data_IF_455401045343
#
_entry.id   IF_455401045343
#
_cell.length_a   1.000
_cell.length_b   1.000
_cell.length_c   1.000
_cell.angle_alpha   90.00
_cell.angle_beta   90.00
_cell.angle_gamma   90.00
#
_symmetry.space_group_name_H-M   'P 1'
#
loop_
_entity.id
_entity.type
_entity.pdbx_description
1 polymer ?
#
# COMPACT_ATOMS: atom_id res chain seq x y z
N UNK A 1 -22.79 -23.90 -14.02
CA UNK A 1 -23.62 -22.33 -14.28
C UNK A 1 -23.04 -21.44 -12.65
N UNK A 2 -21.44 -20.78 -12.85
CA UNK A 2 -21.63 -20.03 -11.41
C UNK A 2 -22.64 -19.04 -10.67
N UNK A 3 -23.53 -19.37 -9.91
CA UNK A 3 -24.31 -18.53 -9.18
C UNK A 3 -24.23 -17.41 -9.11
N UNK A 4 -24.41 -16.39 -9.49
CA UNK A 4 -24.55 -14.53 -8.79
C UNK A 4 -24.33 -14.56 -7.71
N UNK A 5 -23.21 -14.48 -6.99
CA UNK A 5 -23.36 -13.93 -5.48
C UNK A 5 -24.53 -12.88 -5.49
N UNK A 6 -25.37 -13.71 -3.91
CA UNK A 6 -26.47 -12.89 -3.72
C UNK A 6 -26.06 -12.33 -2.24
N UNK A 7 -25.22 -11.07 -3.02
CA UNK A 7 -25.46 -9.80 -1.97
C UNK A 7 -26.78 -9.06 -1.44
N UNK A 8 -26.84 -9.20 0.04
CA UNK A 8 -28.22 -8.72 0.32
C UNK A 8 -28.51 -7.32 -0.28
N UNK A 9 -29.44 -7.10 -1.02
CA UNK A 9 -30.15 -6.16 -1.92
C UNK A 9 -31.12 -4.88 -0.83
N UNK A 10 -30.86 -5.18 0.51
CA UNK A 10 -31.72 -4.71 1.34
C UNK A 10 -30.67 -3.46 2.36
N UNK A 11 -31.79 -2.47 1.27
CA UNK A 11 -30.85 -1.33 1.22
C UNK A 11 -30.37 -0.50 0.03
N UNK A 12 -30.62 -1.11 -0.84
CA UNK A 12 -30.68 -0.28 -2.46
C UNK A 12 -31.25 0.28 -2.66
N UNK A 13 -31.41 1.87 -2.87
CA UNK A 13 -32.35 2.52 -3.46
C UNK A 13 -31.89 3.26 -4.10
N UNK A 14 -31.69 2.57 -5.52
CA UNK A 14 -31.24 3.90 -6.65
C UNK A 14 -32.08 4.99 -7.08
N UNK A 15 -32.68 5.44 -6.10
CA UNK A 15 -33.78 6.51 -6.59
C UNK A 15 -33.46 7.51 -5.67
N UNK A 16 -32.53 7.31 -4.56
CA UNK A 16 -32.53 8.34 -3.48
C UNK A 16 -31.09 9.41 -4.66
N UNK A 17 -30.94 10.58 -4.66
CA UNK A 17 -29.80 10.87 -5.07
C UNK A 17 -28.88 11.21 -4.20
N UNK A 18 -28.86 10.10 -3.18
CA UNK A 18 -27.32 10.10 -2.35
C UNK A 18 -26.79 8.73 -1.91
N UNK A 19 -27.86 7.90 -2.81
CA UNK A 19 -27.02 6.47 -2.99
C UNK A 19 -25.73 6.63 -3.45
N UNK A 20 -25.12 5.73 -2.91
CA UNK A 20 -23.93 5.34 -3.66
C UNK A 20 -23.93 3.35 -3.81
N UNK A 21 -23.87 3.46 -4.83
CA UNK A 21 -23.86 2.41 -5.45
C UNK A 21 -22.51 1.39 -4.22
N UNK A 22 -22.87 -0.20 -4.18
CA UNK A 22 -21.76 -0.63 -3.42
C UNK A 22 -20.29 -0.70 -4.33
N UNK A 23 -18.93 -0.18 -3.16
CA UNK A 23 -18.06 -0.40 -4.18
C UNK A 23 -17.53 -1.83 -4.39
N UNK A 24 -18.28 -2.58 -4.10
CA UNK A 24 -17.99 -3.88 -5.03
C UNK A 24 -18.62 -4.24 -5.88
N UNK A 25 -18.18 -4.62 -7.15
CA UNK A 25 -18.49 -5.07 -8.41
C UNK A 25 -18.00 -6.43 -8.61
N UNK A 26 -18.71 -7.69 -8.75
CA UNK A 26 -18.46 -8.51 -9.01
C UNK A 26 -17.95 -8.81 -10.44
N UNK A 27 -18.30 -8.12 -11.45
CA UNK A 27 -17.89 -8.34 -13.00
C UNK A 27 -16.51 -7.64 -12.89
N UNK A 28 -16.17 -6.91 -12.07
CA UNK A 28 -14.75 -6.41 -12.07
C UNK A 28 -14.02 -8.01 -11.95
N UNK A 29 -14.35 -8.43 -10.64
CA UNK A 29 -13.30 -9.61 -9.91
C UNK A 29 -13.83 -10.34 -11.06
N UNK A 30 -14.61 -10.85 -11.48
CA UNK A 30 -14.44 -12.09 -12.99
C UNK A 30 -13.73 -11.39 -14.17
N UNK A 31 -13.75 -9.84 -14.52
CA UNK A 31 -12.68 -9.89 -15.64
C UNK A 31 -11.38 -9.65 -15.07
N UNK A 32 -11.00 -9.54 -14.02
CA UNK A 32 -9.63 -10.03 -13.39
C UNK A 32 -9.54 -11.20 -13.51
N UNK A 33 -10.64 -12.33 -13.12
CA UNK A 33 -10.17 -13.69 -12.98
C UNK A 33 -9.85 -13.98 -14.60
N UNK A 34 -10.81 -13.55 -15.64
CA UNK A 34 -10.15 -14.12 -16.70
C UNK A 34 -9.29 -13.67 -17.70
N UNK A 35 -8.70 -12.20 -16.82
CA UNK A 35 -7.09 -11.76 -17.28
C UNK A 35 -6.12 -12.62 -16.95
N UNK A 36 -6.18 -13.17 -15.35
CA UNK A 36 -4.95 -14.17 -15.12
C UNK A 36 -5.15 -15.63 -15.79
N UNK A 37 -6.61 -15.94 -15.67
CA UNK A 37 -6.64 -17.82 -16.20
C UNK A 37 -6.29 -18.06 -17.29
N UNK A 38 -6.92 -16.64 -18.23
CA UNK A 38 -6.48 -17.02 -19.99
C UNK A 38 -5.71 -15.63 -20.33
N UNK A 39 -6.16 -14.84 -20.98
CA UNK A 39 -5.31 -13.80 -21.47
C UNK A 39 -6.04 -12.19 -21.83
N UNK A 40 -4.99 -11.20 -22.44
CA UNK A 40 -6.01 -10.00 -22.51
C UNK A 40 -7.30 -10.11 -23.47
N UNK A 41 -7.00 -11.25 -24.25
CA UNK A 41 -8.36 -11.37 -25.39
C UNK A 41 -9.60 -11.29 -24.26
N UNK A 42 -9.69 -12.59 -23.60
CA UNK A 42 -10.51 -13.09 -22.81
C UNK A 42 -10.81 -12.00 -21.57
N UNK A 43 -10.19 -10.67 -21.05
CA UNK A 43 -10.68 -10.09 -20.13
C UNK A 43 -11.08 -8.74 -21.44
N UNK A 44 -10.67 -8.63 -22.38
CA UNK A 44 -11.60 -7.51 -23.65
C UNK A 44 -13.01 -8.59 -23.61
N UNK A 45 -13.08 -9.55 -24.22
CA UNK A 45 -14.51 -10.27 -24.43
C UNK A 45 -15.84 -10.39 -23.14
N UNK A 46 -14.70 -10.29 -22.26
CA UNK A 46 -15.58 -10.24 -20.90
C UNK A 46 -15.79 -9.03 -20.82
N UNK A 47 -15.77 -7.91 -20.84
CA UNK A 47 -15.98 -6.54 -20.65
C UNK A 47 -17.22 -6.45 -21.68
N UNK A 48 -16.70 -6.44 -22.91
CA UNK A 48 -17.62 -6.55 -23.93
C UNK A 48 -19.51 -7.48 -23.60
N UNK A 49 -19.00 -8.77 -23.11
CA UNK A 49 -20.10 -9.32 -22.97
C UNK A 49 -21.28 -8.99 -21.72
N UNK A 50 -20.13 -8.71 -20.80
CA UNK A 50 -20.98 -7.98 -19.49
C UNK A 50 -21.32 -6.56 -19.59
N UNK A 51 -21.11 -5.72 -20.61
CA UNK A 51 -21.50 -4.39 -20.86
C UNK A 51 -20.21 -3.39 -19.73
N UNK A 52 -19.48 -4.26 -19.20
CA UNK A 52 -18.39 -3.09 -18.48
C UNK A 52 -17.29 -2.10 -19.42
N UNK A 53 -17.19 -1.32 -18.50
CA UNK A 53 -16.34 -0.03 -19.18
C UNK A 53 -14.56 -0.88 -18.62
N UNK A 54 -13.88 -0.54 -19.84
CA UNK A 54 -12.60 -0.86 -19.54
C UNK A 54 -12.28 -0.03 -18.13
N UNK A 55 -11.84 -0.41 -16.78
CA UNK A 55 -10.90 -0.66 -16.08
C UNK A 55 -9.58 0.06 -15.37
N UNK A 56 -9.30 -1.51 -16.58
CA UNK A 56 -7.38 -1.17 -15.80
C UNK A 56 -7.05 -0.62 -16.91
N UNK A 57 -5.90 -0.08 -16.46
CA UNK A 57 -4.71 0.97 -17.61
C UNK A 57 -3.52 -0.39 -17.69
N UNK A 58 -3.16 0.20 -19.03
CA UNK A 58 -2.37 -0.71 -19.58
C UNK A 58 -0.78 -1.24 -18.67
N UNK A 59 -0.32 -0.20 -17.49
CA UNK A 59 0.90 -0.36 -16.97
C UNK A 59 -0.20 -1.95 -16.08
N UNK A 60 -1.63 -1.33 -15.54
CA UNK A 60 -2.47 -2.01 -14.41
C UNK A 60 -2.31 -3.86 -15.25
N UNK A 61 -2.66 -4.06 -15.92
CA UNK A 61 -2.71 -5.11 -16.94
C UNK A 61 -1.72 -5.89 -17.11
N UNK A 62 -0.09 -5.15 -17.35
CA UNK A 62 1.11 -5.47 -17.35
C UNK A 62 1.39 -6.19 -16.01
N UNK A 63 1.04 -5.22 -14.92
CA UNK A 63 1.72 -5.72 -13.51
C UNK A 63 1.21 -6.98 -13.00
N UNK A 64 -0.25 -7.17 -13.47
CA UNK A 64 -0.86 -8.06 -13.34
C UNK A 64 -0.43 -9.39 -13.49
N UNK A 65 -0.21 -9.32 -15.09
CA UNK A 65 -0.09 -10.58 -15.86
C UNK A 65 1.68 -10.99 -15.62
N UNK A 66 2.69 -9.83 -14.99
CA UNK A 66 3.66 -10.01 -14.51
C UNK A 66 3.83 -10.90 -13.27
N UNK A 67 2.99 -10.54 -11.77
CA UNK A 67 3.13 -10.47 -11.33
C UNK A 67 2.14 -11.73 -10.26
N UNK A 68 1.47 -12.16 -11.42
CA UNK A 68 0.78 -13.89 -11.12
C UNK A 68 1.63 -14.82 -10.81
N UNK A 69 1.54 -15.65 -9.27
CA UNK A 69 1.59 -16.50 -8.59
C UNK A 69 0.78 -17.71 -8.64
N UNK A 70 1.61 -19.25 -8.96
CA UNK A 70 0.96 -20.09 -9.36
C UNK A 70 0.17 -20.43 -8.05
N UNK A 71 -0.92 -20.87 -7.77
CA UNK A 71 -0.55 -22.05 -6.32
C UNK A 71 0.16 -22.44 -6.19
N UNK A 72 0.21 -22.43 -4.64
CA UNK A 72 1.62 -22.95 -4.10
C UNK A 72 0.97 -24.01 -3.62
N UNK A 73 1.53 -25.66 -3.74
CA UNK A 73 1.16 -26.63 -3.40
C UNK A 73 1.87 -26.79 -1.76
N UNK A 74 1.07 -26.39 -0.98
CA UNK A 74 1.17 -26.68 0.49
C UNK A 74 1.67 -27.60 0.96
N UNK A 75 2.83 -27.84 0.64
CA UNK A 75 3.77 -29.28 1.47
C UNK A 75 3.80 -28.35 2.72
N UNK A 76 3.44 -29.78 4.02
CA UNK A 76 3.69 -29.98 5.12
C UNK A 76 2.45 -29.06 6.14
N UNK A 77 1.61 -29.83 6.42
CA UNK A 77 1.18 -30.38 7.93
C UNK A 77 1.09 -29.07 8.60
N UNK A 78 -0.28 -28.61 9.18
CA UNK A 78 -0.58 -28.13 10.26
C UNK A 78 -1.77 -29.21 10.54
N UNK A 79 -1.79 -30.12 11.00
CA UNK A 79 -3.39 -31.05 10.98
C UNK A 79 -3.73 -29.80 12.22
N UNK A 80 -4.64 -29.14 12.09
CA UNK A 80 -5.19 -28.94 13.11
C UNK A 80 -6.26 -29.94 14.10
N UNK A 81 -6.07 -30.38 15.10
CA UNK A 81 -6.54 -31.34 15.67
C UNK A 81 -8.37 -30.84 15.86
N UNK A 82 -8.90 -31.65 14.77
CA UNK A 82 -10.46 -31.64 15.43
C UNK A 82 -10.95 -31.61 16.56
N UNK A 83 -10.84 -30.85 17.52
CA UNK A 83 -11.88 -30.93 18.77
C UNK A 83 -13.24 -30.94 18.33
N UNK A 84 -14.23 -31.65 18.64
CA UNK A 84 -15.92 -31.64 18.11
C UNK A 84 -16.35 -30.42 18.53
N UNK A 85 -16.77 -29.51 17.39
CA UNK A 85 -17.31 -28.50 17.94
C UNK A 85 -18.22 -28.14 16.66
N UNK A 86 -19.75 -29.13 16.27
CA UNK A 86 -20.79 -29.01 15.65
C UNK A 86 -20.71 -27.84 14.73
N UNK A 87 -21.01 -28.03 13.67
CA UNK A 87 -20.76 -27.15 12.40
C UNK A 87 -21.98 -26.38 12.10
N UNK A 88 -21.60 -24.49 11.98
CA UNK A 88 -21.91 -23.94 11.03
C UNK A 88 -20.83 -23.39 10.36
N UNK A 89 -20.73 -23.56 9.00
CA UNK A 89 -19.86 -22.76 8.36
C UNK A 89 -20.96 -21.87 7.95
N UNK A 90 -20.42 -20.92 7.97
CA UNK A 90 -21.10 -19.02 6.89
C UNK A 90 -20.49 -17.90 7.55
N UNK A 91 -19.63 -18.05 8.11
CA UNK A 91 -18.62 -16.57 7.82
C UNK A 91 -17.28 -17.05 8.82
N UNK A 92 -16.48 -17.55 7.85
CA UNK A 92 -14.74 -16.70 8.08
C UNK A 92 -14.04 -15.31 8.41
N UNK A 93 -14.48 -15.01 9.75
CA UNK A 93 -14.01 -13.68 10.05
C UNK A 93 -12.55 -14.02 10.78
N UNK A 94 -11.49 -14.08 10.13
CA UNK A 94 -10.34 -13.89 10.46
C UNK A 94 -10.16 -13.04 11.48
N UNK A 95 -10.35 -13.49 12.59
CA UNK A 95 -11.03 -12.14 13.76
C UNK A 95 -8.91 -11.83 14.44
N UNK A 96 -8.14 -12.00 13.43
CA UNK A 96 -6.70 -11.93 13.89
C UNK A 96 -5.92 -12.17 12.98
N UNK A 97 -5.49 -10.55 12.43
CA UNK A 97 -4.09 -11.04 11.31
C UNK A 97 -3.06 -11.70 12.62
N UNK A 98 -2.70 -12.92 12.57
CA UNK A 98 -2.01 -13.78 12.77
C UNK A 98 -0.55 -13.49 12.70
N UNK A 99 -0.04 -12.25 12.43
CA UNK A 99 1.20 -11.40 12.53
C UNK A 99 0.64 -10.26 13.60
N UNK A 100 1.61 -10.09 14.75
CA UNK A 100 1.51 -9.30 15.77
C UNK A 100 2.58 -7.75 14.83
N UNK A 101 1.97 -6.54 14.68
CA UNK A 101 2.60 -5.50 14.23
C UNK A 101 4.05 -5.70 15.00
N UNK A 102 5.14 -5.81 13.68
CA UNK A 102 6.13 -5.47 14.02
C UNK A 102 6.57 -4.43 15.02
N UNK A 103 7.13 -4.76 16.20
CA UNK A 103 6.72 -3.69 17.28
C UNK A 103 7.97 -2.47 16.54
N UNK A 104 7.91 -1.46 16.77
CA UNK A 104 8.47 -0.17 17.00
C UNK A 104 9.57 0.17 17.22
N UNK A 105 10.67 -0.66 16.76
CA UNK A 105 11.69 -0.83 17.70
C UNK A 105 12.83 0.74 18.06
N UNK A 106 12.78 1.73 17.36
CA UNK A 106 13.52 2.89 17.46
C UNK A 106 12.88 3.36 18.60
N UNK A 107 11.45 3.28 19.08
CA UNK A 107 10.62 4.05 19.79
C UNK A 107 8.95 4.88 19.12
N UNK A 108 8.19 5.27 19.96
CA UNK A 108 7.91 6.44 18.79
C UNK A 108 7.22 7.47 19.87
N UNK A 109 7.58 8.47 19.41
CA UNK A 109 6.70 9.99 20.54
C UNK A 109 6.08 9.64 21.40
N UNK A 110 5.86 10.36 22.78
CA UNK A 110 4.57 9.58 23.09
C UNK A 110 3.37 10.77 22.58
N UNK A 111 2.09 10.80 22.34
CA UNK A 111 1.44 11.51 21.88
C UNK A 111 0.89 11.87 23.09
N UNK A 112 1.30 13.30 23.06
CA UNK A 112 0.45 15.02 23.76
C UNK A 112 -0.96 14.60 23.10
N UNK A 113 -2.41 14.67 23.75
CA UNK A 113 -3.20 15.15 23.21
C UNK A 113 -3.01 16.34 21.89
N UNK A 114 -3.66 16.00 20.35
CA UNK A 114 -3.15 17.17 19.45
C UNK A 114 -3.52 18.18 20.24
N UNK A 115 -2.54 19.40 20.47
CA UNK A 115 -2.85 20.77 20.67
C UNK A 115 -2.72 21.80 19.52
N UNK A 116 -4.35 22.17 19.17
CA UNK A 116 -4.42 23.07 18.16
C UNK A 116 -5.22 23.27 17.07
N UNK A 117 -5.80 23.65 16.43
CA UNK A 117 -6.05 23.56 14.91
C UNK A 117 -5.61 22.91 14.22
N UNK A 118 -5.93 22.23 12.76
CA UNK A 118 -5.47 21.28 11.77
C UNK A 118 -5.06 22.51 10.87
N UNK A 119 -3.96 22.92 10.39
CA UNK A 119 -3.69 24.05 9.36
C UNK A 119 -3.08 22.95 8.53
N UNK A 120 -3.71 23.06 7.33
CA UNK A 120 -3.57 22.32 5.57
C UNK A 120 -3.05 23.46 4.88
N UNK A 121 -2.05 23.24 4.45
CA UNK A 121 -1.31 23.73 2.96
C UNK A 121 -1.25 22.91 1.82
N UNK A 122 -1.49 23.43 0.51
CA UNK A 122 -1.74 22.56 -0.41
C UNK A 122 -0.15 23.30 -1.30
N UNK A 123 0.95 22.56 -1.36
CA UNK A 123 1.76 23.18 -2.43
C UNK A 123 1.98 22.06 -3.53
N UNK A 124 2.28 23.10 -4.82
CA UNK A 124 1.79 22.48 -6.15
C UNK A 124 3.42 22.76 -6.65
N UNK A 125 4.00 22.14 -7.70
CA UNK A 125 5.25 22.04 -8.64
C UNK A 125 4.29 22.19 -10.61
N UNK A 126 4.90 23.20 -10.93
CA UNK A 126 6.13 24.47 -9.95
C UNK A 126 5.54 25.32 -9.24
N UNK A 127 6.54 25.71 -8.07
CA UNK A 127 6.02 26.63 -6.69
C UNK A 127 5.75 27.99 -7.49
N UNK A 128 4.69 28.46 -6.77
CA UNK A 128 4.17 29.91 -6.76
C UNK A 128 5.23 30.93 -6.57
N UNK A 129 5.50 31.63 -6.73
CA UNK A 129 6.88 32.97 -6.59
C UNK A 129 7.29 33.31 -5.07
N UNK A 130 5.89 32.77 -3.97
CA UNK A 130 5.65 32.97 -2.53
C UNK A 130 6.11 32.01 -1.81
N UNK A 131 6.17 30.62 -2.55
CA UNK A 131 6.50 29.05 -2.08
C UNK A 131 7.13 28.61 -1.79
N UNK A 132 7.55 27.61 -1.58
CA UNK A 132 8.64 26.73 -1.05
C UNK A 132 8.26 25.94 -2.31
N UNK A 133 9.33 24.83 -2.81
CA UNK A 133 8.82 23.83 -3.64
C UNK A 133 8.77 22.81 -3.06
N UNK A 134 7.61 22.00 -3.10
CA UNK A 134 7.77 20.67 -2.45
C UNK A 134 8.96 19.70 -1.98
N UNK A 135 10.05 19.60 -2.58
CA UNK A 135 11.02 19.16 -2.48
C UNK A 135 11.94 19.88 -0.82
N UNK A 136 11.98 20.99 -1.61
CA UNK A 136 12.28 22.31 -0.44
C UNK A 136 11.46 22.12 0.58
N UNK A 137 10.23 21.87 0.85
CA UNK A 137 9.42 21.77 2.37
C UNK A 137 9.93 20.55 2.30
N UNK A 138 9.68 19.41 2.24
CA UNK A 138 10.53 17.77 2.59
C UNK A 138 11.43 17.97 3.12
N UNK A 139 12.82 18.31 2.65
CA UNK A 139 13.41 18.37 3.09
C UNK A 139 13.98 20.00 4.55
N UNK A 140 13.33 20.62 4.53
CA UNK A 140 13.15 21.38 5.63
C UNK A 140 12.28 20.95 7.16
N UNK A 141 11.21 19.58 6.52
CA UNK A 141 10.52 19.09 7.43
C UNK A 141 11.52 18.06 8.03
N UNK A 142 12.15 16.86 6.93
CA UNK A 142 13.57 16.24 7.77
C UNK A 142 14.47 16.65 8.74
N UNK A 143 14.78 17.63 7.89
CA UNK A 143 15.99 18.99 8.69
C UNK A 143 15.68 19.20 10.05
N UNK A 144 14.25 19.50 10.25
CA UNK A 144 13.49 20.01 11.72
C UNK A 144 13.27 19.25 12.79
N UNK A 145 12.84 18.06 12.43
CA UNK A 145 12.39 16.43 12.89
C UNK A 145 13.36 16.23 14.22
N UNK A 146 12.83 16.12 15.41
CA UNK A 146 13.91 15.88 16.59
C UNK A 146 13.43 14.69 17.17
N UNK A 147 12.65 13.74 16.71
CA UNK A 147 12.39 12.58 17.49
C UNK A 147 11.86 11.74 16.38
N UNK A 148 11.26 11.98 15.89
CA UNK A 148 11.05 10.71 14.50
C UNK A 148 10.59 11.14 13.07
N UNK A 149 10.73 10.36 11.99
CA UNK A 149 11.23 10.20 10.79
C UNK A 149 9.83 9.28 10.16
N UNK A 150 8.92 9.04 10.02
CA UNK A 150 8.41 8.39 8.97
C UNK A 150 7.58 8.58 7.58
N UNK A 151 8.39 7.75 6.56
CA UNK A 151 8.23 7.57 5.46
C UNK A 151 7.82 6.64 4.79
N UNK A 152 6.74 6.74 3.92
CA UNK A 152 6.04 5.97 3.21
C UNK A 152 5.91 6.40 1.59
N UNK A 153 6.83 5.80 1.01
CA UNK A 153 6.92 5.65 -0.30
C UNK A 153 6.98 4.42 -1.35
N UNK A 154 6.24 4.51 -2.36
CA UNK A 154 5.92 3.66 -3.57
C UNK A 154 7.35 3.44 -4.08
N UNK A 155 8.54 4.56 -4.63
CA UNK A 155 9.75 4.88 -4.96
C UNK A 155 10.40 5.72 -4.89
N UNK A 156 11.64 5.40 -4.26
CA UNK A 156 12.70 6.44 -3.43
C UNK A 156 13.88 6.41 -3.80
N UNK A 157 14.39 7.48 -4.78
CA UNK A 157 15.45 7.20 -5.53
C UNK A 157 16.18 9.10 -5.12
N UNK A 158 15.59 10.06 -4.60
CA UNK A 158 16.27 11.10 -4.27
C UNK A 158 17.51 11.12 -3.56
N UNK A 159 18.61 11.54 -4.15
CA UNK A 159 19.91 11.28 -3.26
C UNK A 159 19.71 12.53 -2.11
N UNK A 160 19.59 13.88 -2.26
CA UNK A 160 19.22 14.50 -1.40
C UNK A 160 18.40 14.47 -0.18
N UNK A 161 17.47 13.93 -0.44
CA UNK A 161 16.43 13.76 0.59
C UNK A 161 16.87 12.34 1.33
N UNK A 162 17.86 11.44 0.92
CA UNK A 162 18.49 10.21 1.33
C UNK A 162 19.56 10.75 2.26
N UNK A 163 19.98 12.09 1.80
CA UNK A 163 21.14 12.56 2.69
C UNK A 163 20.57 13.64 4.03
N UNK A 164 19.47 14.25 3.80
CA UNK A 164 19.24 14.67 4.94
C UNK A 164 18.21 13.48 5.98
N UNK A 165 17.78 12.89 5.67
CA UNK A 165 17.61 11.23 6.30
C UNK A 165 18.20 11.08 7.26
N UNK A 166 19.50 10.61 6.25
CA UNK A 166 20.86 9.83 7.13
C UNK A 166 21.15 11.13 8.09
N UNK A 167 21.14 12.34 8.11
CA UNK A 167 21.84 12.75 8.71
C UNK A 167 20.73 13.45 9.89
N UNK A 168 19.42 13.61 10.10
CA UNK A 168 18.30 12.93 10.88
C UNK A 168 18.85 12.29 12.07
N UNK A 169 18.92 10.99 11.21
CA UNK A 169 19.71 9.97 12.01
C UNK A 169 20.65 9.63 12.87
N UNK A 170 21.91 10.17 12.48
CA UNK A 170 23.02 10.47 13.15
C UNK A 170 22.57 11.43 14.54
N UNK A 171 21.37 12.45 14.51
CA UNK A 171 21.27 12.74 15.48
C UNK A 171 20.36 12.42 16.56
N UNK A 172 20.35 10.82 16.57
CA UNK A 172 19.65 9.53 17.36
C UNK A 172 18.04 9.87 16.87
N UNK A 173 17.65 10.50 16.01
CA UNK A 173 16.00 10.82 15.40
C UNK A 173 15.97 9.13 14.81
N UNK A 174 15.08 8.99 15.32
CA UNK A 174 14.40 7.15 14.63
C UNK A 174 13.79 7.48 13.13
N UNK A 175 14.20 6.50 12.47
CA UNK A 175 13.39 6.83 10.94
C UNK A 175 13.02 5.91 10.32
N UNK A 176 11.92 5.43 10.42
CA UNK A 176 11.76 4.78 9.48
C UNK A 176 10.96 4.84 8.50
N UNK A 177 11.45 4.00 7.27
CA UNK A 177 10.62 3.84 5.93
C UNK A 177 10.01 2.43 5.75
N UNK A 178 9.38 2.90 4.87
CA UNK A 178 8.16 1.82 4.22
C UNK A 178 7.94 2.02 2.85
N UNK A 179 8.67 1.03 2.23
CA UNK A 179 8.73 1.02 0.40
C UNK A 179 8.15 0.50 0.09
N UNK A 180 7.58 0.27 -1.48
CA UNK A 180 6.64 -0.80 -2.26
C UNK A 180 7.64 -1.85 -2.41
N UNK A 181 7.36 -3.29 -2.19
CA UNK A 181 7.94 -4.36 -2.11
C UNK A 181 8.30 -4.87 -4.04
N UNK A 182 7.52 -4.29 -4.95
CA UNK A 182 8.52 -4.23 -5.96
C UNK A 182 9.02 -3.23 -6.58
N UNK A 183 9.07 -1.90 -5.89
CA UNK A 183 10.16 -0.88 -6.52
C UNK A 183 11.22 -0.54 -5.27
N UNK A 184 11.46 -1.48 -4.65
CA UNK A 184 12.40 -1.35 -3.48
C UNK A 184 14.05 -1.34 -3.86
N UNK A 185 13.96 -2.05 -5.44
CA UNK A 185 15.14 -2.15 -6.05
C UNK A 185 16.04 -1.36 -6.42
N UNK A 186 15.08 -0.22 -6.90
CA UNK A 186 15.66 1.30 -7.70
C UNK A 186 16.29 2.15 -5.97
N UNK A 187 15.38 1.84 -4.63
CA UNK A 187 15.87 2.23 -3.70
C UNK A 187 17.23 1.41 -3.35
N UNK A 188 17.70 -0.09 -3.33
CA UNK A 188 19.03 -0.13 -3.09
C UNK A 188 19.76 -0.03 -3.99
N UNK A 189 19.56 0.25 -5.36
CA UNK A 189 20.43 0.15 -6.14
C UNK A 189 20.95 1.91 -5.99
N UNK A 190 19.81 2.80 -5.64
CA UNK A 190 21.03 3.94 -5.20
C UNK A 190 21.20 3.96 -3.77
N UNK A 191 21.32 3.57 -2.93
CA UNK A 191 22.03 3.21 -1.33
C UNK A 191 23.82 2.32 -2.13
N UNK A 192 24.02 1.86 -3.53
CA UNK A 192 24.81 0.42 -4.13
C UNK A 192 25.69 2.45 -4.67
N UNK A 193 25.28 2.77 -5.48
CA UNK A 193 25.78 3.78 -5.73
C UNK A 193 26.04 4.98 -5.18
N UNK A 194 25.86 5.21 -3.85
CA UNK A 194 26.40 6.45 -3.13
C UNK A 194 26.86 5.28 -1.90
N UNK A 195 27.24 4.24 -2.02
CA UNK A 195 28.20 3.59 -1.25
C UNK A 195 27.53 3.95 0.09
N UNK A 196 26.33 4.05 0.52
CA UNK A 196 25.76 3.40 1.84
C UNK A 196 25.12 2.33 2.20
N UNK A 197 25.99 2.11 3.23
CA UNK A 197 25.40 1.44 4.29
C UNK A 197 24.75 1.07 5.32
N UNK A 198 23.50 1.16 4.92
CA UNK A 198 22.20 1.07 6.26
C UNK A 198 22.29 0.35 7.23
N UNK A 199 23.14 -1.23 7.12
CA UNK A 199 23.00 -1.81 8.30
C UNK A 199 23.83 -1.09 9.45
N UNK A 200 24.93 -0.06 8.65
CA UNK A 200 25.88 0.32 10.37
C UNK A 200 25.04 1.70 10.79
N UNK A 201 23.72 1.68 10.23
CA UNK A 201 23.08 2.84 10.93
C UNK A 201 22.09 2.62 12.08
N UNK A 202 21.94 2.86 13.21
CA UNK A 202 20.74 2.16 14.28
C UNK A 202 19.60 2.96 14.30
N UNK A 203 19.56 3.52 14.19
CA UNK A 203 18.57 4.99 13.64
C UNK A 203 17.84 5.14 12.56
N UNK A 204 17.98 3.86 11.82
CA UNK A 204 17.45 3.92 10.40
C UNK A 204 16.73 2.81 10.46
N UNK A 205 15.28 2.17 10.09
CA UNK A 205 14.61 0.84 9.90
C UNK A 205 14.15 0.91 8.46
N UNK A 206 14.52 0.22 7.28
CA UNK A 206 13.48 0.11 6.11
C UNK A 206 12.72 -1.10 6.32
N UNK A 207 11.38 -1.07 5.50
CA UNK A 207 10.64 -2.70 5.62
C UNK A 207 10.06 -2.18 4.29
N UNK A 208 9.71 -3.42 3.62
CA UNK A 208 8.75 -3.81 2.18
C UNK A 208 7.66 -3.60 2.93
N UNK A 209 6.91 -2.89 2.11
CA UNK A 209 5.26 -3.73 2.39
C UNK A 209 4.42 -4.11 0.77
N UNK A 210 3.92 -4.62 0.48
CA UNK A 210 2.67 -4.46 -0.48
C UNK A 210 1.65 -4.55 -0.16
N UNK A 211 0.66 -4.14 -1.27
CA UNK A 211 -0.82 -4.56 -1.17
C UNK A 211 -1.61 -5.22 -1.40
N UNK A 212 -2.76 -5.12 -1.45
CA UNK A 212 -3.69 -6.35 -0.71
C UNK A 212 -3.51 -7.55 -1.86
N UNK A 213 -3.67 -8.58 -1.42
CA UNK A 213 -3.39 -9.79 -2.30
C UNK A 213 -4.94 -10.25 -2.92
N UNK A 214 -4.62 -10.18 -4.17
CA UNK A 214 -5.95 -10.73 -4.92
C UNK A 214 -5.62 -12.26 -5.12
N UNK A 215 -7.09 -12.80 -4.86
CA UNK A 215 -6.96 -14.31 -4.94
C UNK A 215 -7.81 -14.65 -6.07
N UNK A 216 -7.30 -15.50 -6.90
CA UNK A 216 -8.24 -16.10 -8.03
C UNK A 216 -8.92 -17.31 -7.48
N UNK A 217 -10.16 -17.61 -8.39
CA UNK A 217 -11.34 -19.10 -8.07
C UNK A 217 -9.95 -19.81 -8.14
N UNK A 218 -9.17 -20.33 -8.92
CA UNK A 218 -8.03 -21.05 -9.20
C UNK A 218 -6.94 -21.44 -8.16
N UNK A 219 -6.62 -20.78 -7.43
CA UNK A 219 -6.05 -20.63 -6.43
C UNK A 219 -4.39 -19.50 -7.20
N UNK A 220 -4.55 -19.62 -8.27
CA UNK A 220 -3.55 -18.21 -8.36
C UNK A 220 -3.89 -16.88 -7.48
N UNK A 221 -3.38 -16.07 -7.48
CA UNK A 221 -2.80 -14.89 -6.85
C UNK A 221 -1.92 -13.85 -7.35
N UNK A 222 -2.03 -12.43 -7.05
CA UNK A 222 -0.97 -11.58 -7.02
C UNK A 222 -1.23 -10.71 -6.16
N UNK A 223 -0.08 -10.08 -6.04
CA UNK A 223 -0.37 -8.80 -4.35
C UNK A 223 -0.14 -7.48 -5.47
N UNK A 224 -1.17 -6.75 -5.31
CA UNK A 224 -1.27 -5.16 -5.37
C UNK A 224 0.31 -4.32 -5.39
N UNK A 225 0.40 -2.93 -5.33
CA UNK A 225 1.27 -2.08 -4.94
C UNK A 225 0.61 -1.46 -4.28
N UNK A 226 1.97 -0.78 -3.11
CA UNK A 226 1.97 -0.20 -2.24
C UNK A 226 2.11 1.46 -3.28
N UNK A 227 0.76 2.44 -3.68
CA UNK A 227 1.47 3.82 -4.09
C UNK A 227 0.96 5.15 -3.02
N UNK A 228 0.91 4.46 -2.16
CA UNK A 228 0.65 6.14 -0.96
C UNK A 228 1.97 6.46 -1.04
N UNK A 229 2.15 7.80 -0.41
CA UNK A 229 3.63 8.76 -0.79
C UNK A 229 3.32 9.50 0.53
N UNK A 230 3.63 9.56 1.90
CA UNK A 230 3.72 10.27 2.63
C UNK A 230 5.05 10.36 3.80
N UNK A 231 5.03 11.38 4.19
CA UNK A 231 6.16 12.05 5.19
C UNK A 231 5.45 12.12 6.11
N UNK A 232 5.85 11.52 7.71
CA UNK A 232 5.60 11.83 8.83
C UNK A 232 6.08 12.50 9.79
N UNK A 233 6.59 13.81 10.16
CA UNK A 233 7.45 14.40 11.33
C UNK A 233 6.92 14.67 12.69
N UNK A 234 7.53 13.93 13.83
CA UNK A 234 7.02 14.12 15.07
C UNK A 234 6.21 14.30 15.56
N UNK A 235 5.30 13.15 14.83
CA UNK A 235 3.85 13.50 15.16
C UNK A 235 3.14 14.26 14.99
N UNK A 236 4.10 16.09 14.27
CA UNK A 236 3.58 17.20 14.01
C UNK A 236 2.95 17.23 12.93
N UNK A 237 3.86 16.81 11.96
CA UNK A 237 3.34 17.86 10.30
C UNK A 237 3.83 15.90 9.57
N UNK A 238 2.87 16.49 8.30
CA UNK A 238 1.96 15.40 7.55
C UNK A 238 2.18 16.25 6.05
N UNK A 239 3.27 15.52 5.19
CA UNK A 239 3.41 16.33 4.19
C UNK A 239 2.97 14.57 3.29
N UNK A 240 1.99 14.50 2.40
CA UNK A 240 1.11 14.09 1.72
C UNK A 240 0.51 14.20 0.26
N UNK A 241 0.90 13.67 -0.81
CA UNK A 241 0.88 13.67 -2.04
C UNK A 241 1.30 12.45 -3.07
N UNK A 242 1.16 13.80 -4.43
CA UNK A 242 1.26 12.90 -5.47
C UNK A 242 3.28 13.29 -6.20
N UNK A 243 4.10 13.66 -5.12
CA UNK A 243 5.11 14.32 -5.88
C UNK A 243 5.88 13.21 -6.50
N UNK A 244 6.87 13.59 -7.98
CA UNK A 244 7.02 12.61 -8.09
C UNK A 244 9.18 12.96 -8.52
#
# INVERSE_FOLDING_TARGET
>A
MAHRSQCSSAGDNPLDPNYLPPHYREEYRLAIDALIEEDLESYYRFLQKADVVDFLSSPEIQYIQESVQLPQEISNEQRYLEDSGDGSSDTYWPIHSDLDAPGLDLGWPQMHSFIGPTEITTLVNPPEPNMPSIKEQARRLIKNAQQVIAIVMDMFTDVDILYDILTAAMRNVAVYILLDEQNVHHFVNMLSNCRVNLQGIQFVRVRTVSGITYHCRSGKSFKGQMMDRFLLTDCRAVLSGNYR
#
